data_IF_518000059953
#
_entry.id   IF_518000059953
#
_cell.length_a   1.000
_cell.length_b   1.000
_cell.length_c   1.000
_cell.angle_alpha   90.00
_cell.angle_beta   90.00
_cell.angle_gamma   90.00
#
_symmetry.space_group_name_H-M   'P 1'
#
loop_
_entity.id
_entity.type
_entity.pdbx_description
1 polymer ?
#
# COMPACT_ATOMS: atom_id res chain seq x y z
N UNK A 1 -13.96 5.64 -5.85
CA UNK A 1 -12.78 5.06 -5.07
C UNK A 1 -13.37 3.86 -5.07
N UNK A 2 -12.52 2.60 -6.17
CA UNK A 2 -12.51 1.38 -5.24
C UNK A 2 -12.20 1.22 -4.17
N UNK A 3 -12.81 0.00 -2.73
CA UNK A 3 -12.21 0.08 -2.03
C UNK A 3 -11.71 -1.90 -1.91
N UNK A 4 -10.73 -1.30 -1.16
CA UNK A 4 -10.39 -3.11 -0.71
C UNK A 4 -11.07 -3.74 0.10
N UNK A 5 -11.65 -5.03 -0.16
CA UNK A 5 -12.57 -5.52 0.57
C UNK A 5 -11.80 -6.80 1.25
N UNK A 6 -12.34 -7.68 2.71
CA UNK A 6 -11.75 -8.29 2.94
C UNK A 6 -10.67 -9.41 2.42
N UNK A 7 -9.51 -9.68 2.45
CA UNK A 7 -8.51 -10.36 2.01
C UNK A 7 -7.82 -9.67 0.18
N UNK A 8 -8.16 -8.23 0.20
CA UNK A 8 -7.64 -7.66 -0.45
C UNK A 8 -6.58 -6.35 -0.02
N UNK A 9 -5.43 -6.24 -0.53
CA UNK A 9 -4.84 -4.57 -0.26
C UNK A 9 -4.34 -3.79 -1.46
N UNK A 10 -3.98 -2.79 -1.48
CA UNK A 10 -4.07 -2.30 -2.69
C UNK A 10 -2.48 -2.48 -3.05
N UNK A 11 -2.73 -2.58 -4.42
CA UNK A 11 -1.56 -2.33 -5.03
C UNK A 11 -1.28 -1.70 -5.66
N UNK A 12 -0.06 -1.33 -6.30
CA UNK A 12 0.21 -0.18 -6.89
C UNK A 12 1.08 -0.54 -8.16
N UNK A 13 0.64 -0.34 -9.36
CA UNK A 13 1.32 -0.19 -10.75
C UNK A 13 2.40 0.70 -11.01
N UNK A 14 3.70 -0.21 -10.75
CA UNK A 14 4.76 0.39 -11.33
C UNK A 14 5.48 0.57 -12.60
N UNK A 15 5.46 1.53 -13.23
CA UNK A 15 6.24 0.83 -14.40
C UNK A 15 7.38 1.98 -15.06
N UNK A 16 8.31 1.86 -16.03
CA UNK A 16 9.86 2.23 -16.03
C UNK A 16 8.94 3.81 -16.95
N UNK A 17 9.63 5.10 -16.67
CA UNK A 17 9.65 5.99 -17.68
C UNK A 17 8.35 6.74 -17.48
N UNK A 18 7.34 6.38 -16.29
CA UNK A 18 6.32 7.47 -15.58
C UNK A 18 6.94 8.09 -14.10
N UNK A 19 6.23 9.33 -13.84
CA UNK A 19 6.70 9.64 -12.28
C UNK A 19 6.65 8.88 -11.63
N UNK A 20 6.85 8.22 -10.31
CA UNK A 20 6.32 7.71 -9.36
C UNK A 20 5.11 7.87 -8.80
N UNK A 21 4.89 9.32 -8.90
CA UNK A 21 3.33 10.13 -8.09
C UNK A 21 2.29 9.96 -9.27
N UNK A 22 2.24 9.36 -10.33
CA UNK A 22 1.62 9.41 -11.07
C UNK A 22 0.81 7.70 -11.29
N UNK A 23 1.65 6.65 -10.46
CA UNK A 23 1.22 5.64 -10.24
C UNK A 23 0.06 5.25 -9.93
N UNK A 24 -1.24 4.70 -10.14
CA UNK A 24 -2.24 4.24 -9.29
C UNK A 24 -2.25 3.04 -8.88
N UNK A 25 -3.18 2.87 -7.98
CA UNK A 25 -3.22 2.15 -6.73
C UNK A 25 -4.63 0.90 -7.45
N UNK A 26 -4.54 -0.08 -6.86
CA UNK A 26 -6.02 -0.97 -7.21
C UNK A 26 -6.15 -1.50 -5.83
N UNK A 27 -7.48 -2.18 -5.73
CA UNK A 27 -7.44 -3.18 -4.66
C UNK A 27 -7.42 -4.56 -5.25
N UNK A 28 -6.64 -5.73 -4.50
CA UNK A 28 -6.24 -6.67 -5.31
C UNK A 28 -6.10 -7.95 -4.16
N UNK A 29 -6.16 -8.79 -4.73
CA UNK A 29 -5.50 -9.94 -3.54
C UNK A 29 -4.37 -10.24 -4.08
N UNK A 30 -3.57 -10.31 -2.91
CA UNK A 30 -2.03 -10.49 -2.99
C UNK A 30 -2.06 -12.23 -3.21
N UNK A 31 -1.62 -12.64 -3.91
CA UNK A 31 -1.05 -14.43 -3.87
C UNK A 31 0.18 -14.40 -3.50
N UNK A 32 0.15 -15.34 -2.39
CA UNK A 32 1.79 -16.24 -2.09
C UNK A 32 1.91 -17.35 -2.89
N UNK A 33 2.83 -16.85 -3.78
CA UNK A 33 3.28 -18.19 -3.98
C UNK A 33 4.93 -17.50 -4.75
N UNK A 34 6.14 -18.01 -3.81
CA UNK A 34 7.21 -17.76 -4.24
C UNK A 34 7.53 -18.77 -4.97
N UNK A 35 8.00 -17.81 -6.24
CA UNK A 35 8.95 -18.24 -7.38
C UNK A 35 10.08 -17.72 -7.07
N UNK A 36 11.46 -18.30 -6.98
CA UNK A 36 12.84 -17.71 -6.71
C UNK A 36 13.37 -17.34 -7.20
N UNK A 37 12.51 -16.25 -8.37
CA UNK A 37 13.33 -16.01 -9.70
C UNK A 37 12.34 -14.47 -9.89
N UNK A 38 11.75 -14.19 -9.12
CA UNK A 38 11.12 -13.08 -9.62
C UNK A 38 10.94 -11.49 -8.90
N UNK A 39 12.22 -10.95 -9.69
CA UNK A 39 12.32 -9.25 -9.45
C UNK A 39 11.00 -8.64 -10.48
N UNK A 40 9.87 -9.13 -9.88
CA UNK A 40 8.29 -8.54 -10.73
C UNK A 40 7.46 -8.43 -9.94
N UNK A 41 7.63 -8.27 -8.22
CA UNK A 41 6.68 -7.80 -7.60
C UNK A 41 5.63 -8.38 -7.15
N UNK A 42 4.70 -8.34 -6.97
CA UNK A 42 3.58 -8.85 -6.22
C UNK A 42 2.63 -9.48 -7.19
N UNK A 43 1.75 -10.67 -6.90
CA UNK A 43 1.51 -11.60 -7.94
C UNK A 43 -0.01 -11.07 -7.53
N UNK A 44 -0.99 -10.77 -8.44
CA UNK A 44 -2.24 -9.85 -8.21
C UNK A 44 -3.02 -10.25 -8.34
N UNK A 45 -4.67 -10.70 -7.82
CA UNK A 45 -6.00 -11.21 -8.55
C UNK A 45 -6.82 -10.17 -8.09
N UNK A 46 -7.15 -9.53 -9.50
CA UNK A 46 -8.52 -8.42 -9.60
C UNK A 46 -9.54 -8.72 -9.94
N UNK A 47 -10.45 -8.23 -9.33
CA UNK A 47 -12.38 -8.13 -9.22
C UNK A 47 -11.98 -7.35 -10.70
N UNK A 48 -13.34 -7.93 -11.38
CA UNK A 48 -13.74 -7.63 -12.50
C UNK A 48 -14.04 -6.02 -12.73
N UNK A 49 -14.73 -6.11 -11.78
CA UNK A 49 -15.20 -4.21 -10.96
C UNK A 49 -13.78 -3.33 -11.05
N UNK A 50 -12.62 -4.18 -11.03
CA UNK A 50 -11.54 -3.26 -10.85
C UNK A 50 -10.85 -2.91 -12.45
N UNK A 51 -11.01 -3.95 -13.12
CA UNK A 51 -10.34 -3.76 -14.49
C UNK A 51 -10.56 -2.56 -15.48
N UNK A 52 -12.36 -1.63 -15.41
CA UNK A 52 -12.18 -0.25 -16.32
C UNK A 52 -10.94 0.38 -15.97
N UNK A 53 -11.18 0.45 -14.28
CA UNK A 53 -10.25 1.64 -14.00
C UNK A 53 -8.57 1.07 -14.51
N UNK A 54 -7.75 0.09 -14.06
CA UNK A 54 -6.42 -0.22 -14.91
C UNK A 54 -6.72 0.05 -16.36
N UNK A 55 -7.74 -0.45 -17.06
CA UNK A 55 -7.89 0.02 -18.58
C UNK A 55 -7.71 1.60 -18.57
N UNK A 56 -8.68 1.97 -17.87
CA UNK A 56 -8.62 3.66 -18.18
C UNK A 56 -7.25 3.90 -17.90
N UNK A 57 -6.55 3.43 -17.13
CA UNK A 57 -4.91 4.63 -16.51
C UNK A 57 -4.28 3.94 -18.10
N UNK A 58 -4.30 2.43 -18.01
CA UNK A 58 -2.99 2.30 -19.35
C UNK A 58 -3.36 3.18 -20.18
N UNK A 59 -4.74 3.24 -20.87
CA UNK A 59 -5.41 4.00 -22.08
C UNK A 59 -4.79 5.11 -22.12
N UNK A 60 -4.75 5.93 -20.89
CA UNK A 60 -4.13 7.54 -20.76
C UNK A 60 -2.05 7.37 -20.37
N UNK A 61 -2.08 6.40 -20.63
CA UNK A 61 -0.23 6.11 -20.47
C UNK A 61 0.13 4.97 -21.86
N UNK A 62 -0.04 5.35 -23.07
CA UNK A 62 0.30 4.98 -24.18
C UNK A 62 1.47 4.26 -24.45
N UNK A 63 2.46 5.55 -23.86
CA UNK A 63 3.87 4.90 -23.57
C UNK A 63 4.55 3.47 -23.05
N UNK A 64 3.48 3.10 -22.28
CA UNK A 64 3.44 1.61 -21.51
C UNK A 64 3.64 0.79 -22.21
N UNK A 65 3.02 0.83 -23.76
CA UNK A 65 2.82 -0.22 -24.98
C UNK A 65 1.67 -1.53 -24.40
N UNK A 66 1.43 -0.93 -23.62
CA UNK A 66 -0.03 -2.10 -22.87
C UNK A 66 -1.45 -2.29 -23.73
N UNK A 67 -1.92 -3.15 -23.55
CA UNK A 67 -3.30 -2.89 -23.49
C UNK A 67 -3.74 -3.77 -22.95
N UNK A 68 -5.53 -3.79 -22.06
CA UNK A 68 -6.18 -4.60 -21.07
C UNK A 68 -7.76 -4.41 -21.90
N UNK A 69 -8.30 -5.39 -21.81
CA UNK A 69 -9.68 -5.61 -22.81
C UNK A 69 -10.46 -6.88 -21.45
N UNK A 70 -11.57 -6.75 -21.74
CA UNK A 70 -12.27 -7.98 -21.51
C UNK A 70 -12.91 -8.24 -22.25
N UNK A 71 -12.56 -9.73 -23.03
CA UNK A 71 -13.54 -9.69 -23.96
C UNK A 71 -14.94 -10.34 -24.13
N UNK A 72 -15.59 -10.13 -25.06
CA UNK A 72 -17.11 -10.51 -24.61
C UNK A 72 -17.40 -11.95 -24.66
N UNK A 73 -18.55 -12.30 -24.17
CA UNK A 73 -18.79 -14.06 -24.28
C UNK A 73 -18.84 -14.71 -24.98
N UNK A 74 -18.43 -15.78 -25.19
CA UNK A 74 -18.59 -16.49 -26.20
C UNK A 74 -19.95 -17.37 -26.23
N UNK A 75 -20.93 -17.56 -27.47
CA UNK A 75 -22.15 -18.27 -26.88
C UNK A 75 -22.33 -19.38 -26.27
N UNK A 76 -21.36 -19.93 -25.42
CA UNK A 76 -21.20 -21.28 -25.18
C UNK A 76 -20.51 -21.51 -23.79
N UNK A 77 -20.36 -20.36 -23.16
CA UNK A 77 -19.64 -20.24 -21.82
C UNK A 77 -20.07 -19.08 -20.84
N UNK A 78 -19.86 -19.19 -19.60
CA UNK A 78 -20.31 -18.47 -18.25
C UNK A 78 -20.19 -17.19 -18.20
N UNK A 79 -20.44 -15.94 -17.27
CA UNK A 79 -20.61 -14.98 -17.44
C UNK A 79 -18.91 -14.86 -17.10
N UNK A 80 -18.27 -15.59 -17.44
CA UNK A 80 -16.62 -15.82 -17.17
C UNK A 80 -15.90 -14.68 -18.59
N UNK A 81 -16.20 -13.44 -18.70
CA UNK A 81 -15.62 -12.54 -19.73
C UNK A 81 -13.95 -13.22 -19.47
N UNK A 82 -13.43 -13.77 -20.49
CA UNK A 82 -11.85 -13.97 -20.70
C UNK A 82 -11.42 -12.29 -20.69
N UNK A 83 -10.14 -11.97 -20.23
CA UNK A 83 -9.47 -10.75 -20.30
C UNK A 83 -8.49 -10.83 -21.27
N UNK A 84 -8.25 -10.33 -22.36
CA UNK A 84 -6.97 -9.79 -23.29
C UNK A 84 -5.90 -8.84 -22.37
N UNK A 85 -4.64 -9.18 -22.64
CA UNK A 85 -3.44 -8.67 -22.43
C UNK A 85 -3.04 -8.58 -23.22
N UNK A 86 -2.42 -6.79 -23.79
CA UNK A 86 -1.34 -7.32 -25.43
C UNK A 86 -0.66 -5.57 -24.24
N UNK A 87 0.74 -6.56 -24.54
CA UNK A 87 2.36 -5.88 -24.28
C UNK A 87 3.31 -6.00 -25.31
N UNK A 88 3.80 -4.72 -25.26
CA UNK A 88 4.65 -4.44 -26.66
C UNK A 88 6.07 -3.68 -25.68
N UNK A 89 7.21 -4.01 -26.32
CA UNK A 89 8.10 -3.92 -25.77
C UNK A 89 9.28 -3.23 -27.20
N UNK A 90 10.37 -2.88 -27.28
CA UNK A 90 11.07 -2.10 -28.39
C UNK A 90 11.50 -3.57 -29.36
N UNK A 91 11.49 -4.46 -28.63
CA UNK A 91 12.39 -6.19 -29.70
C UNK A 91 10.63 -6.73 -30.01
N UNK A 92 9.64 -6.80 -29.21
CA UNK A 92 8.68 -7.66 -28.57
C UNK A 92 7.61 -7.65 -28.81
N UNK A 93 5.87 -8.76 -29.04
CA UNK A 93 4.77 -8.09 -28.36
C UNK A 93 4.45 -9.66 -28.08
N UNK A 94 4.03 -9.55 -26.93
CA UNK A 94 3.36 -10.47 -26.11
C UNK A 94 1.47 -10.23 -26.43
N UNK A 95 0.64 -10.87 -26.88
CA UNK A 95 -0.72 -10.84 -26.02
C UNK A 95 -0.93 -12.51 -25.25
N UNK A 96 -2.06 -12.32 -24.06
CA UNK A 96 -2.30 -13.19 -23.03
C UNK A 96 -3.70 -13.03 -22.79
N UNK A 97 -4.31 -13.98 -22.68
CA UNK A 97 -5.66 -14.16 -22.40
C UNK A 97 -5.65 -15.00 -20.94
N UNK A 98 -5.94 -14.21 -20.22
CA UNK A 98 -6.31 -14.54 -18.64
C UNK A 98 -7.79 -14.77 -18.77
N UNK A 99 -8.09 -16.06 -18.10
CA UNK A 99 -9.41 -16.45 -17.98
C UNK A 99 -9.56 -16.15 -16.01
N UNK A 100 -10.60 -15.73 -15.90
CA UNK A 100 -11.12 -15.64 -14.52
C UNK A 100 -10.99 -17.09 -13.47
N UNK A 101 -10.41 -16.93 -12.25
CA UNK A 101 -10.43 -18.23 -11.48
C UNK A 101 -11.28 -17.78 -10.37
N UNK A 102 -12.42 -17.99 -9.60
CA UNK A 102 -13.39 -17.26 -8.73
C UNK A 102 -13.83 -16.35 -9.18
N UNK A 103 -13.81 -15.25 -10.35
CA UNK A 103 -14.08 -13.85 -10.51
C UNK A 103 -13.15 -13.28 -10.21
N UNK A 104 -11.96 -13.59 -10.15
CA UNK A 104 -10.49 -13.30 -10.50
C UNK A 104 -9.94 -12.78 -11.34
N UNK A 105 -9.48 -12.18 -11.45
CA UNK A 105 -8.16 -12.23 -12.84
C UNK A 105 -6.71 -11.70 -12.32
N UNK A 106 -6.04 -12.95 -12.45
CA UNK A 106 -4.39 -13.17 -12.29
C UNK A 106 -4.04 -12.01 -13.31
N UNK A 107 -3.02 -10.96 -12.61
CA UNK A 107 -1.97 -9.77 -13.15
C UNK A 107 -0.66 -10.94 -12.54
N UNK A 108 0.05 -10.77 -13.85
CA UNK A 108 1.59 -10.82 -13.49
C UNK A 108 2.53 -9.80 -14.39
N UNK A 109 3.49 -9.13 -13.64
CA UNK A 109 4.27 -7.78 -14.19
C UNK A 109 5.39 -8.99 -15.44
N UNK A 110 5.87 -7.50 -15.36
CA UNK A 110 7.50 -7.95 -15.97
C UNK A 110 8.44 -7.36 -16.17
N UNK A 111 9.64 -7.19 -17.09
CA UNK A 111 10.71 -6.27 -16.71
C UNK A 111 10.34 -4.82 -16.60
N UNK A 112 9.33 -4.62 -17.53
CA UNK A 112 8.82 -3.05 -17.79
C UNK A 112 7.68 -2.45 -16.73
N UNK A 113 6.82 -3.46 -16.34
CA UNK A 113 6.02 -2.90 -15.60
C UNK A 113 5.79 -4.26 -14.40
N UNK A 114 5.51 -3.57 -13.25
CA UNK A 114 5.28 -4.56 -12.16
C UNK A 114 4.26 -4.24 -11.22
N UNK A 115 3.63 -4.96 -10.12
CA UNK A 115 2.62 -4.78 -9.14
C UNK A 115 3.50 -4.63 -7.76
N UNK A 116 3.39 -3.81 -7.41
CA UNK A 116 3.84 -3.96 -5.54
C UNK A 116 2.57 -3.81 -4.57
N UNK A 117 2.89 -3.92 -3.45
CA UNK A 117 2.34 -3.65 -2.23
C UNK A 117 1.70 -2.11 -1.83
N UNK A 118 1.00 -1.67 -1.93
CA UNK A 118 1.02 -0.33 -1.65
C UNK A 118 -0.65 0.59 -0.52
N UNK A 119 -0.89 1.64 -0.64
CA UNK A 119 -1.44 2.53 -0.12
C UNK A 119 -2.81 2.69 -1.45
N UNK A 120 -3.77 3.22 -0.80
CA UNK A 120 -5.07 3.84 -1.89
C UNK A 120 -4.23 4.79 -2.44
N UNK A 121 -4.33 5.12 -3.81
CA UNK A 121 -3.97 5.96 -4.39
C UNK A 121 -4.41 7.39 -3.57
N UNK A 122 -3.51 8.62 -3.30
CA UNK A 122 -4.12 9.84 -2.65
C UNK A 122 -3.17 10.92 -3.42
N UNK A 123 -3.83 11.61 -3.42
CA UNK A 123 -2.77 13.10 -4.39
C UNK A 123 -2.20 13.71 -3.43
N UNK A 124 -0.97 14.30 -3.63
CA UNK A 124 0.02 14.93 -3.02
C UNK A 124 -0.51 16.10 -2.29
N UNK A 125 -1.70 16.57 -2.66
CA UNK A 125 -2.69 17.88 -2.24
C UNK A 125 -3.84 17.12 -0.93
N UNK A 126 -3.78 16.04 -1.12
CA UNK A 126 -4.69 15.13 0.05
C UNK A 126 -3.18 14.81 1.08
N UNK A 127 -2.38 14.33 1.27
CA UNK A 127 -1.75 14.19 1.58
C UNK A 127 -1.14 15.43 3.08
N UNK A 128 -0.60 16.43 1.79
CA UNK A 128 -0.53 17.77 3.11
C UNK A 128 -1.50 18.37 3.39
N UNK A 129 -3.01 18.25 2.91
CA UNK A 129 -4.02 18.43 3.77
C UNK A 129 -3.86 18.12 4.90
N UNK A 130 -4.05 16.51 5.04
CA UNK A 130 -4.29 15.85 5.84
C UNK A 130 -3.29 16.19 7.10
N UNK A 131 -1.52 16.57 6.59
CA UNK A 131 -0.71 16.46 8.02
C UNK A 131 -0.42 17.99 8.47
N UNK A 132 -1.12 18.61 7.49
CA UNK A 132 -1.45 19.84 7.73
C UNK A 132 -2.97 20.20 9.22
N UNK A 133 -3.58 19.61 8.85
CA UNK A 133 -4.72 19.50 9.78
C UNK A 133 -4.45 18.48 10.96
N UNK A 134 -4.00 17.36 11.02
CA UNK A 134 -3.80 16.69 12.04
C UNK A 134 -2.54 16.65 12.67
N UNK A 135 -0.77 17.33 12.24
CA UNK A 135 0.50 17.05 12.84
C UNK A 135 0.25 18.62 13.52
N UNK A 136 -0.09 19.02 14.12
CA UNK A 136 -0.07 19.65 15.17
C UNK A 136 0.06 19.78 16.19
N UNK A 137 1.23 20.87 17.25
CA UNK A 137 1.25 20.92 18.94
C UNK A 137 -0.01 20.59 19.24
N UNK A 138 -1.26 21.00 19.42
CA UNK A 138 -2.27 21.20 19.75
C UNK A 138 -2.36 19.71 20.02
N UNK A 139 -2.37 18.80 18.99
CA UNK A 139 -3.05 17.52 19.04
C UNK A 139 -2.02 16.96 19.57
N UNK A 140 -0.62 17.10 19.93
CA UNK A 140 0.32 15.87 20.54
C UNK A 140 0.55 16.46 21.80
N UNK A 141 -0.37 16.90 22.79
CA UNK A 141 -0.38 16.70 24.08
C UNK A 141 -0.27 15.54 24.89
N UNK A 142 0.66 14.98 25.47
CA UNK A 142 0.78 14.03 26.18
C UNK A 142 -0.06 13.93 27.65
N UNK A 143 -0.94 13.09 27.19
CA UNK A 143 -1.95 12.82 28.12
C UNK A 143 -1.65 12.06 29.58
N UNK A 144 -2.45 12.15 30.73
CA UNK A 144 -1.54 11.46 32.00
C UNK A 144 -1.18 10.15 31.93
N UNK A 145 0.00 9.62 32.20
CA UNK A 145 0.79 8.25 31.74
C UNK A 145 1.37 7.74 30.49
N UNK A 146 1.29 9.16 29.30
CA UNK A 146 2.07 8.87 28.32
C UNK A 146 2.87 9.82 28.62
N UNK A 147 4.17 9.38 27.54
CA UNK A 147 5.57 10.42 27.29
C UNK A 147 5.83 10.59 25.80
N UNK A 148 6.45 11.01 25.47
CA UNK A 148 6.68 11.60 24.01
C UNK A 148 7.58 10.22 23.89
N UNK A 149 7.30 10.10 22.58
CA UNK A 149 8.36 9.21 21.57
C UNK A 149 8.67 9.70 19.88
N UNK A 150 9.94 9.18 19.44
CA UNK A 150 10.34 9.64 17.99
C UNK A 150 10.58 8.74 17.82
N UNK A 151 9.95 8.09 16.05
CA UNK A 151 10.59 7.62 15.39
C UNK A 151 12.46 8.37 15.47
N UNK A 152 13.17 7.48 15.02
CA UNK A 152 14.87 7.32 15.04
C UNK A 152 15.13 8.50 13.61
N UNK A 153 16.05 9.71 13.54
CA UNK A 153 15.70 10.31 12.56
C UNK A 153 14.76 11.71 12.82
N UNK A 154 13.23 11.16 13.04
CA UNK A 154 11.91 12.11 13.44
C UNK A 154 12.50 13.02 14.06
N UNK A 155 11.93 14.44 13.64
CA UNK A 155 12.14 15.57 14.16
C UNK A 155 10.37 15.80 15.21
N UNK A 156 9.63 14.71 14.55
CA UNK A 156 7.91 14.77 15.53
C UNK A 156 7.94 14.05 16.73
N UNK A 157 7.90 14.61 17.92
CA UNK A 157 7.38 13.33 18.90
C UNK A 157 5.95 13.04 18.67
N UNK A 158 5.75 12.24 19.51
CA UNK A 158 4.38 11.71 19.90
C UNK A 158 4.09 11.00 20.81
N UNK A 159 3.01 11.63 20.89
CA UNK A 159 2.76 10.77 22.86
C UNK A 159 2.18 9.36 22.98
N UNK A 160 2.96 8.89 23.56
CA UNK A 160 2.70 6.62 23.63
C UNK A 160 2.27 6.52 25.17
N UNK A 161 1.78 5.72 25.41
CA UNK A 161 2.45 4.94 26.64
C UNK A 161 3.67 3.89 26.45
N UNK A 162 4.55 4.15 26.80
CA UNK A 162 5.80 2.93 26.78
C UNK A 162 5.89 2.49 27.46
N UNK A 163 5.61 1.09 27.15
CA UNK A 163 6.12 -0.28 27.91
C UNK A 163 6.98 -0.56 28.54
N UNK A 164 7.50 -0.77 29.59
CA UNK A 164 8.88 -1.01 30.65
C UNK A 164 9.57 -2.17 29.69
N UNK A 165 9.09 -2.73 28.84
CA UNK A 165 10.08 -4.30 27.87
C UNK A 165 10.37 -3.63 26.62
N UNK A 166 11.79 -3.07 26.64
CA UNK A 166 12.33 -2.35 25.43
C UNK A 166 13.02 -3.57 24.49
N UNK A 167 12.68 -3.30 23.46
CA UNK A 167 13.17 -4.53 22.13
C UNK A 167 14.27 -3.73 21.34
N UNK A 168 15.27 -5.15 21.95
CA UNK A 168 16.69 -4.24 21.07
C UNK A 168 17.07 -3.13 21.95
N UNK A 169 16.78 -2.33 22.89
CA UNK A 169 16.75 -0.98 23.49
C UNK A 169 15.87 0.11 23.08
N UNK A 170 15.12 -0.48 22.17
CA UNK A 170 14.44 0.26 21.67
C UNK A 170 12.59 0.83 22.38
N UNK A 171 12.36 1.75 22.72
CA UNK A 171 11.03 1.89 23.23
C UNK A 171 9.84 1.21 22.53
N UNK A 172 8.77 1.01 23.24
CA UNK A 172 7.95 0.38 22.37
C UNK A 172 6.55 0.47 22.87
N UNK A 173 6.19 1.75 21.88
CA UNK A 173 5.02 2.86 22.26
C UNK A 173 3.69 2.29 22.16
N UNK A 174 2.56 2.42 22.41
CA UNK A 174 1.58 2.38 21.97
C UNK A 174 0.25 3.52 22.05
N UNK A 175 0.34 3.94 21.20
CA UNK A 175 -0.21 4.98 20.82
C UNK A 175 -1.87 5.12 20.73
N UNK A 176 -2.72 5.95 21.51
CA UNK A 176 -4.08 6.12 21.47
C UNK A 176 -4.57 6.31 20.09
N UNK A 177 -5.86 6.22 19.73
CA UNK A 177 -6.51 6.56 18.02
C UNK A 177 -6.08 7.19 17.92
N UNK A 178 -6.51 8.60 18.36
CA UNK A 178 -6.07 10.09 17.67
C UNK A 178 -4.79 10.75 17.71
N UNK A 179 -3.80 10.00 18.23
CA UNK A 179 -2.46 9.93 17.97
C UNK A 179 -2.16 8.73 16.35
N UNK A 180 -2.58 7.79 16.65
CA UNK A 180 -1.99 7.17 15.79
C UNK A 180 -2.61 7.68 14.45
N UNK A 181 -3.81 8.09 14.49
CA UNK A 181 -4.45 8.75 12.76
C UNK A 181 -3.11 9.82 12.80
N UNK A 182 -2.50 10.45 13.58
CA UNK A 182 -1.47 11.55 13.41
C UNK A 182 -0.54 10.96 12.45
N UNK A 183 -0.01 10.47 13.71
CA UNK A 183 1.37 9.33 13.09
C UNK A 183 1.16 8.69 11.45
N UNK A 184 0.16 8.27 11.37
CA UNK A 184 0.03 7.51 9.82
C UNK A 184 -0.19 8.36 8.66
N UNK A 185 -0.82 9.88 9.05
CA UNK A 185 -0.53 10.77 8.61
C UNK A 185 0.21 11.64 8.28
N UNK A 186 1.70 11.66 9.41
CA UNK A 186 3.14 12.00 9.51
C UNK A 186 3.67 11.26 8.18
N UNK A 187 3.55 9.85 8.50
CA UNK A 187 4.25 8.71 7.76
C UNK A 187 3.91 8.90 5.96
N UNK A 188 2.90 9.08 6.03
CA UNK A 188 2.32 9.19 4.28
C UNK A 188 2.92 10.93 3.55
N UNK A 189 3.28 11.99 4.85
CA UNK A 189 3.91 12.77 4.62
C UNK A 189 5.34 12.81 4.67
N UNK A 190 5.62 12.07 5.22
CA UNK A 190 7.15 11.75 5.34
C UNK A 190 7.99 10.93 4.09
N UNK A 191 7.16 10.04 3.79
CA UNK A 191 7.02 9.43 2.06
C UNK A 191 6.95 10.37 1.01
N UNK A 192 6.27 11.40 1.14
CA UNK A 192 6.21 12.21 0.01
C UNK A 192 7.07 13.21 0.06
N UNK A 193 7.92 13.77 1.09
CA UNK A 193 7.97 14.88 1.01
C UNK A 193 9.75 15.01 1.87
N UNK A 194 10.26 13.80 2.99
CA UNK A 194 10.98 13.88 2.82
C UNK A 194 12.33 12.27 2.96
N UNK A 195 11.44 11.33 2.45
CA UNK A 195 12.64 10.29 2.01
C UNK A 195 11.18 9.23 1.99
N UNK A 196 11.19 8.79 0.25
CA UNK A 196 10.72 7.53 0.16
C UNK A 196 10.51 6.39 0.49
N UNK A 197 12.20 6.27 1.63
CA UNK A 197 12.05 4.88 2.43
C UNK A 197 10.66 5.11 3.25
N UNK A 198 10.43 6.20 3.87
CA UNK A 198 9.47 5.80 4.85
C UNK A 198 8.06 5.06 5.06
N UNK A 199 7.73 4.41 5.57
CA UNK A 199 6.45 3.80 5.41
C UNK A 199 5.58 4.58 5.16
N UNK A 200 4.28 3.51 4.36
CA UNK A 200 2.98 4.86 4.05
C UNK A 200 1.88 3.77 4.91
N UNK A 201 0.81 4.50 5.24
CA UNK A 201 -0.43 4.17 6.02
C UNK A 201 -1.48 4.46 4.85
N UNK A 202 -2.38 3.56 5.54
CA UNK A 202 -3.91 3.90 5.52
C UNK A 202 -4.90 2.80 6.50
N UNK A 203 -6.95 3.26 6.50
CA UNK A 203 -7.25 2.66 7.44
C UNK A 203 -8.43 1.88 6.93
N UNK A 204 -8.14 0.53 7.38
CA UNK A 204 -9.11 -0.50 7.13
C UNK A 204 -10.31 -0.62 8.34
N UNK A 205 -11.31 -0.05 8.65
CA UNK A 205 -12.27 0.26 9.66
C UNK A 205 -11.46 0.74 11.04
N UNK A 206 -11.46 0.36 12.05
CA UNK A 206 -10.14 0.11 12.91
C UNK A 206 -8.65 -0.25 13.49
N UNK A 207 -8.16 -0.52 12.13
CA UNK A 207 -7.33 -1.43 11.81
C UNK A 207 -6.09 -0.65 10.94
N UNK A 208 -4.92 0.13 11.45
CA UNK A 208 -4.18 0.66 10.73
C UNK A 208 -3.19 -0.42 9.55
N UNK A 209 -3.10 -0.11 8.54
CA UNK A 209 -2.74 -0.84 7.58
C UNK A 209 -0.95 -0.16 7.37
N UNK A 210 0.24 -0.73 7.90
CA UNK A 210 1.26 -0.10 7.40
C UNK A 210 2.34 -0.91 6.34
N UNK A 211 2.65 0.13 5.21
CA UNK A 211 3.56 -0.68 4.29
C UNK A 211 5.14 0.03 4.37
N UNK A 212 5.79 -1.28 4.25
CA UNK A 212 7.42 -0.61 3.99
C UNK A 212 7.43 -0.46 3.22
N UNK A 213 7.92 0.86 2.32
CA UNK A 213 7.69 0.75 1.08
C UNK A 213 9.45 0.13 0.55
N UNK A 214 10.33 -0.10 1.70
CA UNK A 214 11.60 -0.75 0.59
C UNK A 214 11.17 -2.64 1.00
N UNK A 215 10.15 -3.08 1.42
CA UNK A 215 9.73 -4.46 1.58
C UNK A 215 8.58 -4.51 0.78
N UNK A 216 7.73 -3.55 0.22
CA UNK A 216 6.91 -3.81 -0.72
C UNK A 216 6.88 -4.67 -1.69
N UNK A 217 7.94 -5.07 -2.18
CA UNK A 217 7.89 -5.60 -3.74
C UNK A 217 9.10 -6.56 -3.27
N UNK A 218 9.06 -6.92 -2.13
CA UNK A 218 9.67 -8.19 -1.76
C UNK A 218 9.08 -9.48 -1.60
N UNK A 219 9.19 -10.92 -2.21
CA UNK A 219 8.21 -12.09 -2.17
C UNK A 219 7.60 -11.88 -1.12
N UNK A 220 6.60 -12.25 -0.63
CA UNK A 220 6.05 -12.45 0.45
C UNK A 220 5.87 -11.95 1.61
N UNK A 221 6.38 -10.30 1.13
CA UNK A 221 6.19 -9.52 1.85
C UNK A 221 3.87 -9.27 2.31
N UNK A 222 3.85 -8.92 3.67
CA UNK A 222 2.84 -8.18 3.90
C UNK A 222 2.85 -7.34 4.86
N UNK A 223 1.73 -6.44 4.50
CA UNK A 223 1.39 -4.99 5.43
C UNK A 223 1.59 -5.62 6.51
N UNK A 224 1.37 -4.46 7.82
CA UNK A 224 1.49 -4.86 8.90
C UNK A 224 0.30 -4.59 9.19
N UNK A 225 -0.54 -5.67 9.86
CA UNK A 225 -1.91 -5.02 10.47
C UNK A 225 -1.54 -4.69 11.77
N UNK A 226 -2.27 -3.34 11.93
CA UNK A 226 -2.13 -2.96 13.06
C UNK A 226 -3.57 -2.79 14.14
N UNK A 227 -4.27 -3.53 15.06
CA UNK A 227 -5.47 -3.55 15.32
C UNK A 227 -5.35 -3.00 16.42
N UNK A 228 -6.46 -2.49 17.13
CA UNK A 228 -6.01 -1.72 18.19
C UNK A 228 -6.27 -3.25 19.63
N UNK A 229 -5.45 -3.14 20.57
CA UNK A 229 -5.09 -3.62 21.70
C UNK A 229 -6.84 -3.53 22.33
N UNK A 230 -6.66 -4.35 23.71
CA UNK A 230 -8.72 -4.39 24.30
C UNK A 230 -8.38 -2.90 25.37
N UNK A 231 -7.17 -1.94 25.03
CA UNK A 231 -6.94 -0.80 25.85
C UNK A 231 -7.72 0.05 25.02
N UNK A 232 -7.68 -0.05 23.45
CA UNK A 232 -7.43 1.05 22.34
C UNK A 232 -6.72 1.62 21.60
N UNK A 233 -5.45 0.79 22.20
CA UNK A 233 -4.25 1.83 21.57
C UNK A 233 -3.24 0.60 20.81
N UNK A 234 -2.40 1.51 20.12
CA UNK A 234 -2.56 0.94 18.77
C UNK A 234 -0.81 0.54 18.79
N UNK A 235 0.08 -0.36 18.73
CA UNK A 235 1.80 -0.61 18.85
C UNK A 235 2.04 -0.40 17.15
N UNK A 236 2.69 0.89 16.80
CA UNK A 236 2.85 1.16 15.15
C UNK A 236 4.63 0.81 15.41
N UNK A 237 4.82 -0.01 14.34
CA UNK A 237 6.30 -0.14 14.20
C UNK A 237 6.66 -1.16 15.66
N UNK A 238 6.16 -1.93 16.00
CA UNK A 238 6.58 -3.12 17.26
C UNK A 238 7.38 -3.65 16.76
N UNK A 239 8.60 -3.76 17.69
CA UNK A 239 9.91 -4.30 17.36
C UNK A 239 10.22 -3.98 15.84
N UNK A 240 10.24 -3.61 15.04
CA UNK A 240 10.61 -3.11 13.78
C UNK A 240 11.39 -2.11 13.76
N UNK A 241 10.84 -0.96 14.19
CA UNK A 241 11.22 0.57 14.46
C UNK A 241 11.85 1.21 15.92
N UNK A 242 12.70 1.67 15.18
CA UNK A 242 13.73 1.91 16.50
C UNK A 242 12.88 3.63 16.95
N UNK A 243 12.27 3.11 17.92
CA UNK A 243 11.42 4.26 19.16
C UNK A 243 11.98 4.71 20.09
N UNK A 244 12.77 6.21 20.02
CA UNK A 244 13.13 7.03 20.87
C UNK A 244 12.31 7.35 22.48
N UNK A 245 12.62 7.46 23.67
CA UNK A 245 11.95 8.01 24.41
C UNK A 245 11.99 9.55 24.53
N UNK A 246 11.73 10.46 24.64
CA UNK A 246 12.20 12.16 24.64
C UNK A 246 11.87 12.40 26.10
#
# INVERSE_FOLDING_TARGET
MLHAIPDEHYVEFVADGLNPNDHPSFPARVVDIPLTTSRFGAHARLRAEVLPSVQQWITKNPQLGMGLQLLPADKHRSNDLPLKIDTTGALWQRTLIVWPDDGLYELSGDTTWFLQISVPTTTADTIRSLHRELVKPANLRPEPGEALVNLADAQVSFPAIVDNESWIGAAVPYFRPEVAKILGAWLNYAHLTLDDTYARTYWEGDTLIVVESNAASMPGYHPDHVEPRPDGRYAIGWREWVWEAV
#
